data_IF_313176307441
#
_entry.id   IF_313176307441
#
_cell.length_a   1.000
_cell.length_b   1.000
_cell.length_c   1.000
_cell.angle_alpha   90.00
_cell.angle_beta   90.00
_cell.angle_gamma   90.00
#
_symmetry.space_group_name_H-M   'P 1'
#
loop_
_entity.id
_entity.type
_entity.pdbx_description
1 polymer ?
#
# COMPACT_ATOMS: atom_id res chain seq x y z
N UNK A 1 -13.65 15.50 32.94
CA UNK A 1 -12.18 15.41 31.60
C UNK A 1 -12.90 14.44 30.57
N UNK A 2 -12.77 14.78 29.64
CA UNK A 2 -12.94 13.65 28.62
C UNK A 2 -12.14 13.43 27.70
N UNK A 3 -11.28 11.46 27.51
CA UNK A 3 -9.99 11.41 27.41
C UNK A 3 -10.58 10.27 26.22
N UNK A 4 -9.38 10.36 25.07
CA UNK A 4 -9.35 9.20 24.73
C UNK A 4 -8.23 8.77 23.64
N UNK A 5 -7.71 7.73 23.35
CA UNK A 5 -6.91 7.24 22.33
C UNK A 5 -7.45 7.31 21.53
N UNK A 6 -6.40 7.95 20.05
CA UNK A 6 -6.57 7.99 18.72
C UNK A 6 -5.35 6.79 18.39
N UNK A 7 -5.73 6.05 17.47
CA UNK A 7 -4.86 5.58 16.25
C UNK A 7 -5.04 6.22 15.10
N UNK A 8 -4.15 6.53 14.07
CA UNK A 8 -4.58 6.78 12.65
C UNK A 8 -3.64 6.41 11.73
N UNK A 9 -3.82 6.11 10.46
CA UNK A 9 -3.31 5.26 9.50
C UNK A 9 -3.57 6.66 8.15
N UNK A 10 -2.36 6.17 7.14
CA UNK A 10 -3.14 6.72 5.87
C UNK A 10 -2.09 5.75 4.66
N UNK A 11 -3.00 5.35 3.72
CA UNK A 11 -2.15 4.70 2.45
C UNK A 11 -2.36 5.12 1.08
N UNK A 12 -1.54 4.52 0.31
CA UNK A 12 -1.92 5.14 -0.92
C UNK A 12 -1.95 3.90 -1.88
N UNK A 13 -2.52 3.75 -3.36
CA UNK A 13 -2.67 3.02 -3.66
C UNK A 13 -3.40 2.83 -5.34
N UNK A 14 -3.09 2.19 -6.55
CA UNK A 14 -2.15 1.28 -6.28
C UNK A 14 -0.58 1.21 -6.23
N UNK A 15 -0.47 2.69 -5.97
CA UNK A 15 1.05 3.64 -7.01
C UNK A 15 1.21 4.62 -5.59
N UNK A 16 2.66 4.96 -5.13
CA UNK A 16 2.87 6.41 -4.19
C UNK A 16 3.43 6.70 -5.29
N UNK A 17 3.33 8.17 -5.79
CA UNK A 17 1.86 8.51 -5.52
C UNK A 17 1.12 8.25 -5.75
N UNK A 18 -0.22 8.24 -5.17
CA UNK A 18 -1.95 7.68 -6.00
C UNK A 18 -3.06 7.90 -5.45
N UNK A 19 -3.80 6.86 -5.34
CA UNK A 19 -5.16 7.24 -4.69
C UNK A 19 -4.64 7.29 -3.06
N UNK A 20 -4.74 8.53 -2.52
CA UNK A 20 -4.56 8.32 -0.67
C UNK A 20 -6.19 7.68 0.12
N UNK A 21 -5.63 6.88 0.89
CA UNK A 21 -6.58 6.79 2.14
C UNK A 21 -6.49 7.45 3.00
N UNK A 22 -7.15 8.32 4.14
CA UNK A 22 -7.04 8.32 5.58
C UNK A 22 -8.27 7.66 6.63
N UNK A 23 -7.12 7.17 7.23
CA UNK A 23 -7.98 6.10 8.68
C UNK A 23 -7.19 6.78 10.00
N UNK A 24 -8.63 6.74 10.57
CA UNK A 24 -8.57 6.90 11.96
C UNK A 24 -9.15 6.52 12.80
N UNK A 25 -9.09 5.78 14.19
CA UNK A 25 -9.93 4.82 15.11
C UNK A 25 -10.20 5.82 16.70
N UNK A 26 -11.16 6.14 17.14
CA UNK A 26 -10.96 6.87 18.54
C UNK A 26 -11.51 5.81 19.19
N UNK A 27 -10.54 5.38 20.35
CA UNK A 27 -10.96 4.63 21.93
C UNK A 27 -11.50 5.49 22.58
N UNK A 28 -12.69 5.55 23.07
CA UNK A 28 -13.43 6.00 24.30
C UNK A 28 -12.90 5.46 25.38
N UNK A 29 -12.90 6.48 26.87
CA UNK A 29 -13.21 5.97 27.81
C UNK A 29 -14.39 4.80 28.50
N UNK A 30 -15.09 4.90 27.95
CA UNK A 30 -16.37 3.64 28.08
C UNK A 30 -15.75 2.00 27.27
N UNK A 31 -14.36 2.05 26.72
CA UNK A 31 -14.23 1.35 25.70
C UNK A 31 -14.90 1.58 24.43
N UNK A 32 -15.78 2.28 24.00
CA UNK A 32 -16.65 2.54 22.39
C UNK A 32 -15.17 2.66 21.60
N UNK A 33 -15.51 2.17 20.59
CA UNK A 33 -14.53 2.66 19.34
C UNK A 33 -15.20 3.34 18.16
N UNK A 34 -14.87 4.56 17.80
CA UNK A 34 -15.20 4.53 16.67
C UNK A 34 -14.38 5.45 15.62
N UNK A 35 -14.75 4.94 14.38
CA UNK A 35 -13.70 4.49 13.00
C UNK A 35 -14.26 5.75 12.16
N UNK A 36 -13.22 6.44 11.41
CA UNK A 36 -12.92 6.99 10.24
C UNK A 36 -12.18 7.09 9.34
N UNK A 37 -13.19 7.54 8.42
CA UNK A 37 -12.34 6.93 6.87
C UNK A 37 -12.59 8.19 6.20
N UNK A 38 -11.63 8.80 5.45
CA UNK A 38 -11.80 9.94 4.17
C UNK A 38 -10.72 9.45 3.02
N UNK A 39 -11.51 9.64 2.18
CA UNK A 39 -10.77 9.78 0.53
C UNK A 39 -9.95 11.09 0.27
N UNK A 40 -8.59 11.10 0.13
CA UNK A 40 -7.84 12.24 0.43
C UNK A 40 -7.50 12.86 -1.20
N UNK A 41 -8.65 12.14 -2.47
CA UNK A 41 -7.90 12.22 -3.73
C UNK A 41 -6.82 11.72 -4.38
N UNK A 42 -6.42 11.79 -5.65
CA UNK A 42 -5.40 11.06 -6.33
C UNK A 42 -3.99 12.45 -6.21
N UNK A 43 -2.99 11.48 -5.90
CA UNK A 43 -1.65 12.10 -6.52
C UNK A 43 -1.21 12.34 -4.86
N UNK A 44 -1.82 11.53 -3.97
CA UNK A 44 -1.31 11.68 -2.74
C UNK A 44 0.27 10.99 -2.53
N UNK A 45 1.29 11.16 -1.67
CA UNK A 45 2.17 10.19 -1.34
C UNK A 45 1.68 9.39 0.06
N UNK A 46 2.67 8.75 0.59
CA UNK A 46 2.02 7.47 1.72
C UNK A 46 2.29 8.60 2.86
N UNK A 47 3.42 9.59 2.51
CA UNK A 47 3.54 10.52 4.09
C UNK A 47 2.58 11.27 4.11
N UNK A 48 1.91 12.13 3.01
CA UNK A 48 0.73 13.16 2.74
C UNK A 48 -0.66 12.44 3.10
N UNK A 49 -0.76 10.85 3.16
CA UNK A 49 -1.80 10.00 3.56
C UNK A 49 -1.86 9.86 4.92
N UNK A 50 -0.68 9.51 5.43
CA UNK A 50 -0.60 9.38 6.93
C UNK A 50 -0.44 10.59 7.96
N UNK A 51 0.00 11.74 7.26
CA UNK A 51 -0.83 13.10 7.95
C UNK A 51 -2.30 13.21 7.59
N UNK A 52 -2.97 12.96 6.48
CA UNK A 52 -4.19 12.77 6.33
C UNK A 52 -4.67 11.91 7.35
N UNK A 53 -4.56 10.98 7.96
CA UNK A 53 -5.51 9.93 9.23
C UNK A 53 -4.69 10.26 10.20
N UNK A 54 -3.44 11.51 10.44
CA UNK A 54 -3.61 12.46 11.60
C UNK A 54 -4.41 12.96 12.10
N UNK A 55 -4.89 14.08 11.00
CA UNK A 55 -5.27 15.27 10.51
C UNK A 55 -6.73 15.24 10.95
N UNK A 56 -7.62 13.93 10.16
CA UNK A 56 -8.78 13.65 10.22
C UNK A 56 -9.19 13.45 12.11
N UNK A 57 -8.40 12.71 13.01
CA UNK A 57 -8.43 11.97 13.86
C UNK A 57 -8.30 12.97 15.04
N UNK A 58 -7.68 13.77 14.59
CA UNK A 58 -7.16 14.94 15.70
C UNK A 58 -8.74 16.13 15.57
N UNK A 59 -8.86 16.46 14.30
CA UNK A 59 -10.33 16.77 14.08
C UNK A 59 -11.61 16.08 14.71
N UNK A 60 -11.48 14.96 14.35
CA UNK A 60 -13.04 14.45 15.05
C UNK A 60 -12.73 14.46 16.21
N UNK A 61 -11.58 14.35 17.01
CA UNK A 61 -11.52 14.50 18.80
C UNK A 61 -11.74 15.42 19.00
N UNK A 62 -11.38 16.69 18.77
CA UNK A 62 -11.86 18.02 18.58
C UNK A 62 -13.69 18.43 18.58
N UNK A 63 -13.94 17.42 17.96
CA UNK A 63 -15.61 18.00 17.28
C UNK A 63 -16.18 17.20 18.35
N UNK A 64 -15.65 16.01 18.95
CA UNK A 64 -16.38 14.59 20.20
C UNK A 64 -16.35 15.66 21.47
N UNK A 65 -15.28 16.79 21.70
CA UNK A 65 -14.96 17.76 22.57
C UNK A 65 -13.79 16.96 23.75
N UNK A 66 -13.41 16.04 23.13
CA UNK A 66 -12.14 15.44 23.83
C UNK A 66 -11.04 16.50 23.96
N UNK A 67 -10.33 16.31 25.51
CA UNK A 67 -9.64 17.48 25.83
C UNK A 67 -8.24 17.23 25.69
N UNK A 68 -7.92 15.91 26.58
CA UNK A 68 -6.77 14.68 26.92
C UNK A 68 -6.87 13.41 25.56
N UNK A 69 -5.94 13.99 25.00
CA UNK A 69 -5.74 12.57 23.93
C UNK A 69 -4.17 12.22 23.77
N UNK A 70 -3.83 10.66 23.88
CA UNK A 70 -3.34 10.04 23.60
C UNK A 70 -3.41 9.49 22.03
N UNK A 71 -2.40 9.58 21.19
CA UNK A 71 -2.25 9.66 19.67
C UNK A 71 -0.94 8.44 19.49
N UNK A 72 -1.60 7.49 18.65
CA UNK A 72 -0.59 6.11 18.17
C UNK A 72 -0.82 5.96 16.55
N UNK A 73 -0.09 6.01 16.24
CA UNK A 73 0.36 5.47 14.58
C UNK A 73 1.47 4.81 14.21
N UNK A 74 1.99 4.63 13.24
CA UNK A 74 3.06 3.37 12.80
C UNK A 74 3.76 3.91 11.90
N UNK A 75 3.68 5.39 11.31
CA UNK A 75 4.30 6.02 10.76
C UNK A 75 5.19 7.11 11.43
N UNK A 76 6.49 6.54 11.67
CA UNK A 76 7.67 7.41 12.55
C UNK A 76 7.91 8.44 12.08
N UNK A 77 7.81 8.83 10.85
CA UNK A 77 7.99 10.37 10.50
C UNK A 77 7.25 10.88 10.79
N UNK A 78 6.23 11.14 10.77
CA UNK A 78 4.96 11.91 11.01
C UNK A 78 5.11 12.04 12.45
N UNK A 79 5.18 10.94 13.24
CA UNK A 79 4.94 10.92 14.86
C UNK A 79 6.38 11.91 15.12
N UNK A 80 7.24 12.21 14.97
CA UNK A 80 8.88 12.54 14.85
C UNK A 80 8.69 13.93 14.54
N UNK A 81 8.02 14.24 13.48
CA UNK A 81 8.12 15.83 13.01
C UNK A 81 7.13 16.58 13.72
N UNK A 82 6.15 15.48 14.19
CA UNK A 82 5.31 16.31 14.88
C UNK A 82 5.63 16.19 16.43
N UNK A 83 5.93 15.44 16.95
CA UNK A 83 7.07 16.02 18.33
C UNK A 83 8.48 17.07 18.12
N UNK A 84 9.18 17.96 17.40
CA UNK A 84 9.73 18.29 16.91
C UNK A 84 10.99 17.70 17.20
N UNK A 85 11.13 16.00 17.05
CA UNK A 85 12.31 15.44 16.79
C UNK A 85 13.17 15.43 15.90
N UNK A 86 11.98 15.83 14.11
CA UNK A 86 12.18 15.69 13.13
C UNK A 86 11.85 17.25 12.40
N UNK A 87 13.30 17.55 11.18
CA UNK A 87 12.42 18.99 10.88
C UNK A 87 11.76 18.56 9.78
N UNK A 88 9.99 18.92 9.35
CA UNK A 88 9.58 18.85 8.10
C UNK A 88 10.20 20.04 7.18
N UNK A 89 10.89 19.36 6.31
CA UNK A 89 11.27 20.72 4.93
C UNK A 89 10.82 20.30 3.90
N UNK A 90 9.49 19.23 3.42
CA UNK A 90 8.95 18.98 2.79
C UNK A 90 8.49 19.68 2.51
N UNK A 91 7.88 20.54 0.89
CA UNK A 91 6.90 21.71 0.81
C UNK A 91 5.72 20.88 0.57
N UNK A 92 5.74 20.03 0.34
CA UNK A 92 3.94 18.81 0.19
C UNK A 92 3.61 18.91 1.12
N UNK A 93 4.87 18.52 2.61
CA UNK A 93 4.25 18.02 3.71
C UNK A 93 4.44 19.41 4.94
N UNK A 94 4.92 20.36 4.49
CA UNK A 94 4.95 21.54 5.15
C UNK A 94 3.58 21.72 5.32
N UNK A 95 2.49 22.23 4.77
CA UNK A 95 1.59 22.28 5.29
C UNK A 95 0.29 21.78 6.38
N UNK A 96 0.51 20.11 6.12
CA UNK A 96 -0.17 19.67 6.83
C UNK A 96 0.62 19.57 8.10
N UNK A 97 2.26 19.56 8.66
CA UNK A 97 2.70 19.47 9.70
C UNK A 97 2.22 20.63 10.13
N UNK A 98 2.21 21.73 9.91
CA UNK A 98 1.83 23.00 10.60
C UNK A 98 -0.24 22.99 11.11
N UNK A 99 -0.83 22.63 10.33
CA UNK A 99 -2.01 22.11 10.56
C UNK A 99 -2.41 21.11 12.03
N UNK A 100 -0.95 19.84 11.89
CA UNK A 100 -1.21 19.34 12.86
C UNK A 100 -0.63 19.77 13.71
N UNK A 101 0.23 20.55 14.13
CA UNK A 101 0.72 21.45 15.13
C UNK A 101 -0.26 22.22 15.86
N UNK A 102 -0.97 22.93 14.54
CA UNK A 102 -2.43 24.21 15.01
C UNK A 102 -3.18 22.83 16.09
N UNK A 103 -3.28 21.88 15.71
CA UNK A 103 -4.90 21.04 16.10
C UNK A 103 -4.52 20.57 17.03
N UNK A 104 -3.02 20.41 17.34
CA UNK A 104 -2.22 19.18 18.26
C UNK A 104 -2.54 20.13 20.08
N UNK A 105 -2.17 21.53 19.96
CA UNK A 105 -2.01 22.51 20.61
C UNK A 105 -3.70 22.97 21.00
N UNK A 106 -4.67 22.58 20.44
CA UNK A 106 -5.95 22.88 21.27
C UNK A 106 -6.62 22.05 22.22
N UNK A 107 -5.88 21.06 22.51
CA UNK A 107 -5.82 19.83 23.60
C UNK A 107 -5.54 20.30 24.70
N UNK A 108 -5.73 20.38 25.30
CA UNK A 108 -5.26 20.71 27.04
C UNK A 108 -4.21 19.66 27.29
N UNK A 109 -4.14 18.13 26.76
CA UNK A 109 -2.44 17.10 26.56
C UNK A 109 -2.94 16.35 25.27
N UNK A 110 -1.91 16.44 24.93
CA UNK A 110 -1.82 15.52 23.66
C UNK A 110 -0.42 14.73 23.60
N UNK A 111 -0.39 13.71 23.24
CA UNK A 111 0.82 12.64 23.54
C UNK A 111 0.96 12.10 22.03
N UNK A 112 2.09 12.09 21.62
CA UNK A 112 1.68 11.17 19.73
C UNK A 112 2.70 10.09 20.08
N UNK A 113 2.54 9.12 20.23
CA UNK A 113 3.73 7.87 19.94
C UNK A 113 3.50 6.87 19.10
N UNK A 114 4.87 6.58 18.52
CA UNK A 114 5.17 5.35 17.58
C UNK A 114 4.60 4.10 18.10
N UNK A 115 3.58 3.55 17.51
CA UNK A 115 4.02 1.74 17.52
C UNK A 115 4.14 1.00 16.46
N UNK A 116 4.53 -0.50 16.75
CA UNK A 116 4.84 -1.60 15.61
C UNK A 116 3.07 -1.44 14.64
N UNK A 117 3.24 -1.27 13.15
CA UNK A 117 1.80 -1.71 12.75
C UNK A 117 0.90 -2.66 12.68
N UNK A 118 1.97 -3.49 13.17
CA UNK A 118 0.80 -5.22 14.09
C UNK A 118 0.01 -4.65 14.96
N UNK A 119 0.37 -3.45 15.97
CA UNK A 119 -0.91 -2.58 16.65
C UNK A 119 -1.97 -2.21 16.67
N UNK A 120 -1.34 -1.72 14.95
CA UNK A 120 -2.51 -0.17 14.46
C UNK A 120 -3.56 -0.76 13.23
N UNK A 121 -3.83 -2.16 13.38
CA UNK A 121 -4.33 -2.83 12.35
C UNK A 121 -5.78 -1.99 12.24
N UNK A 122 -6.31 -1.18 13.05
CA UNK A 122 -7.91 -0.74 12.64
C UNK A 122 -7.88 0.19 11.79
N UNK A 123 -6.93 1.52 12.55
CA UNK A 123 -6.45 2.62 11.32
C UNK A 123 -6.47 2.14 9.89
N UNK A 124 -5.24 1.21 9.69
CA UNK A 124 -5.04 0.69 8.43
C UNK A 124 -6.39 -0.19 7.57
N UNK A 125 -7.06 -0.58 8.28
CA UNK A 125 -8.36 -1.31 7.54
C UNK A 125 -9.14 -0.08 7.21
N UNK A 126 -9.21 1.16 7.87
CA UNK A 126 -10.06 2.17 8.12
C UNK A 126 -9.75 3.22 6.96
N UNK A 127 -8.10 3.72 6.79
CA UNK A 127 -7.49 4.13 5.72
C UNK A 127 -7.83 3.37 4.27
N UNK A 128 -7.90 1.71 4.13
CA UNK A 128 -7.73 1.04 3.13
C UNK A 128 -9.61 1.26 2.33
N UNK A 129 -10.59 1.33 3.36
CA UNK A 129 -12.02 1.83 3.20
C UNK A 129 -12.29 2.74 2.81
N UNK A 130 -11.13 3.70 2.97
CA UNK A 130 -11.55 5.15 2.55
C UNK A 130 -11.16 5.29 0.45
N UNK A 131 -10.14 4.45 0.48
CA UNK A 131 -9.55 3.90 -1.18
C UNK A 131 -10.54 3.38 -1.69
N UNK A 132 -11.48 2.13 -1.44
CA UNK A 132 -12.07 1.43 -1.77
C UNK A 132 -13.65 1.81 -2.13
N UNK A 133 -13.78 3.15 -1.51
CA UNK A 133 -15.27 3.62 -1.46
C UNK A 133 -15.45 4.37 -2.32
N UNK A 134 -14.22 4.84 -2.85
CA UNK A 134 -14.20 6.26 -4.18
C UNK A 134 -13.47 5.37 -5.23
N UNK A 135 -12.62 4.21 -5.02
CA UNK A 135 -12.20 3.87 -6.21
C UNK A 135 -12.92 2.49 -6.38
N UNK A 136 -13.19 2.15 -8.08
CA UNK A 136 -14.12 1.16 -8.17
C UNK A 136 -12.98 -0.01 -8.20
N UNK A 137 -13.39 -1.03 -7.73
CA UNK A 137 -12.07 -2.40 -7.55
C UNK A 137 -11.56 -2.60 -9.06
N UNK A 138 -12.50 -1.92 -9.98
CA UNK A 138 -11.82 -2.68 -11.45
C UNK A 138 -10.62 -1.79 -11.96
N UNK A 139 -10.67 -0.18 -10.63
CA UNK A 139 -9.45 0.45 -10.78
C UNK A 139 -8.08 0.16 -9.97
N UNK A 140 -8.86 -0.55 -8.55
CA UNK A 140 -8.08 -1.50 -7.90
C UNK A 140 -6.99 -2.86 -8.66
N UNK A 141 -7.63 -3.31 -9.75
CA UNK A 141 -7.22 -4.28 -10.24
C UNK A 141 -7.10 -4.21 -11.71
N UNK A 142 -5.98 -5.35 -11.79
CA UNK A 142 -5.45 -5.23 -13.59
C UNK A 142 -6.58 -4.90 -14.16
N UNK A 143 -6.83 -4.31 -15.47
CA UNK A 143 -7.52 -4.30 -16.71
C UNK A 143 -8.03 -5.83 -16.73
N UNK A 144 -8.77 -5.88 -16.91
CA UNK A 144 -9.67 -7.33 -17.24
C UNK A 144 -9.20 -7.73 -18.99
N UNK A 145 -9.20 -6.86 -19.66
CA UNK A 145 -8.95 -6.91 -21.04
C UNK A 145 -7.49 -7.20 -21.52
N UNK A 146 -6.44 -7.02 -20.83
CA UNK A 146 -5.35 -6.75 -21.12
C UNK A 146 -4.88 -7.97 -22.07
N UNK A 147 -4.16 -7.74 -23.02
CA UNK A 147 -3.11 -9.12 -23.51
C UNK A 147 -2.40 -10.12 -23.17
N UNK A 148 -3.28 -11.34 -23.26
CA UNK A 148 -2.87 -12.74 -22.37
C UNK A 148 -1.60 -13.11 -23.38
N UNK A 149 -0.41 -13.07 -22.87
CA UNK A 149 0.34 -13.80 -23.71
C UNK A 149 0.31 -15.65 -23.89
N UNK A 150 0.43 -15.82 -24.82
CA UNK A 150 0.68 -17.75 -25.13
C UNK A 150 1.63 -18.52 -23.98
N UNK A 151 0.87 -19.35 -23.11
CA UNK A 151 1.69 -19.98 -22.62
C UNK A 151 2.30 -20.81 -22.98
N UNK A 152 3.81 -21.06 -22.60
CA UNK A 152 4.84 -21.83 -22.90
C UNK A 152 4.99 -23.23 -23.05
N UNK A 153 5.60 -23.69 -23.77
CA UNK A 153 5.83 -25.31 -23.85
C UNK A 153 6.40 -26.16 -22.46
N UNK A 154 5.38 -26.40 -22.30
CA UNK A 154 5.94 -27.51 -20.72
C UNK A 154 5.52 -26.74 -19.74
N UNK A 155 4.74 -25.88 -19.46
CA UNK A 155 4.12 -24.87 -18.39
C UNK A 155 2.74 -24.97 -18.84
N UNK A 156 2.00 -25.24 -19.83
CA UNK A 156 0.38 -24.87 -20.35
C UNK A 156 -0.41 -24.90 -19.24
N UNK A 157 -0.51 -25.99 -18.98
CA UNK A 157 -1.55 -26.43 -17.98
C UNK A 157 -1.46 -25.56 -16.98
N UNK A 158 -0.42 -25.51 -15.48
CA UNK A 158 -0.17 -24.76 -15.08
C UNK A 158 -0.33 -23.50 -15.33
N UNK A 159 0.34 -22.81 -16.23
CA UNK A 159 0.18 -21.27 -16.10
C UNK A 159 -1.31 -20.98 -16.85
N UNK A 160 -1.92 -21.89 -17.59
CA UNK A 160 -3.38 -21.40 -17.97
C UNK A 160 -4.59 -22.02 -16.33
N UNK A 161 -3.95 -22.75 -15.63
CA UNK A 161 -4.96 -22.93 -14.13
C UNK A 161 -4.83 -21.77 -13.51
N UNK A 162 -3.43 -21.23 -13.70
CA UNK A 162 -3.05 -20.30 -12.56
C UNK A 162 -3.94 -18.21 -13.00
N UNK A 163 -4.14 -18.53 -14.28
CA UNK A 163 -4.56 -17.27 -15.26
C UNK A 163 -6.37 -17.53 -14.65
N UNK A 164 -6.85 -18.95 -14.53
CA UNK A 164 -8.34 -18.74 -14.31
C UNK A 164 -8.57 -18.93 -12.91
N UNK A 165 -7.76 -19.38 -12.43
CA UNK A 165 -8.13 -19.16 -10.90
C UNK A 165 -7.18 -17.69 -9.98
N UNK A 166 -6.84 -17.26 -11.15
CA UNK A 166 -6.21 -15.49 -10.74
C UNK A 166 -5.68 -15.56 -8.95
N UNK A 167 -6.47 -14.72 -8.35
CA UNK A 167 -6.08 -14.67 -7.02
C UNK A 167 -6.84 -15.55 -6.28
N UNK A 168 -7.83 -16.35 -6.25
CA UNK A 168 -8.23 -18.08 -5.69
C UNK A 168 -7.12 -18.73 -5.71
N UNK A 169 -6.27 -18.50 -6.42
CA UNK A 169 -5.18 -19.95 -6.35
C UNK A 169 -4.04 -19.70 -5.46
N UNK A 170 -4.24 -21.09 -4.74
CA UNK A 170 -3.72 -21.70 -3.66
C UNK A 170 -1.38 -21.38 -3.61
N UNK A 171 -1.37 -20.83 -2.26
CA UNK A 171 -0.27 -20.38 -2.69
C UNK A 171 0.78 -21.67 -2.83
N UNK A 172 0.68 -22.88 -2.74
CA UNK A 172 1.35 -24.07 -3.28
C UNK A 172 1.77 -23.75 -5.07
N UNK A 173 0.30 -23.79 -5.04
CA UNK A 173 0.31 -23.80 -7.04
C UNK A 173 1.78 -22.90 -7.25
N UNK A 174 1.80 -21.58 -6.63
CA UNK A 174 2.36 -20.65 -7.23
C UNK A 174 3.79 -20.79 -6.82
N UNK A 175 4.24 -21.68 -5.79
CA UNK A 175 5.37 -22.21 -5.48
C UNK A 175 6.00 -23.23 -6.76
N UNK A 176 4.83 -24.30 -6.74
CA UNK A 176 5.60 -25.06 -7.88
C UNK A 176 5.71 -24.21 -9.35
N UNK A 177 5.43 -23.31 -9.93
CA UNK A 177 5.36 -22.94 -10.78
C UNK A 177 7.05 -21.94 -11.05
N UNK A 178 8.18 -22.94 -11.40
CA UNK A 178 9.71 -22.38 -11.58
C UNK A 178 9.91 -22.35 -13.05
N UNK A 179 10.49 -21.43 -13.41
CA UNK A 179 11.26 -20.55 -14.68
C UNK A 179 12.12 -21.30 -14.68
N UNK A 180 12.77 -22.40 -15.70
CA UNK A 180 13.77 -22.63 -15.25
C UNK A 180 14.72 -21.68 -16.11
N UNK A 181 16.46 -21.82 -16.98
CA UNK A 181 17.03 -21.44 -17.99
C UNK A 181 16.28 -21.49 -18.79
N UNK A 182 15.75 -19.86 -19.36
CA UNK A 182 14.91 -20.12 -21.11
C UNK A 182 15.47 -18.70 -21.23
N UNK A 183 15.10 -18.77 -22.48
CA UNK A 183 15.27 -17.64 -23.68
C UNK A 183 14.84 -15.97 -23.03
N UNK A 184 14.01 -15.85 -21.97
CA UNK A 184 13.98 -14.63 -21.25
C UNK A 184 14.32 -14.48 -19.89
N UNK A 185 14.43 -15.33 -19.51
CA UNK A 185 15.50 -15.22 -18.02
C UNK A 185 16.83 -14.54 -18.68
N UNK A 186 17.06 -14.54 -19.82
CA UNK A 186 18.60 -13.99 -20.50
C UNK A 186 18.55 -12.61 -20.87
N UNK A 187 16.53 -12.03 -21.18
CA UNK A 187 16.68 -10.57 -21.54
C UNK A 187 16.96 -9.76 -20.11
N UNK A 188 17.37 -8.70 -20.34
CA UNK A 188 17.65 -7.31 -19.93
C UNK A 188 17.27 -5.85 -20.39
N UNK A 189 17.26 -4.87 -19.52
CA UNK A 189 16.69 -3.89 -20.40
C UNK A 189 15.81 -3.68 -21.48
N UNK A 190 15.81 -2.95 -22.28
CA UNK A 190 15.37 -2.39 -23.54
C UNK A 190 14.70 -4.05 -24.42
N UNK A 191 15.64 -4.93 -24.50
CA UNK A 191 15.36 -5.89 -25.26
C UNK A 191 14.06 -6.56 -24.45
N UNK A 192 14.04 -6.54 -22.71
CA UNK A 192 12.61 -7.20 -22.04
C UNK A 192 11.91 -6.06 -22.66
N UNK A 193 11.93 -4.90 -22.46
CA UNK A 193 10.74 -4.12 -22.60
C UNK A 193 9.83 -4.14 -23.70
N UNK A 194 10.94 -4.29 -25.09
CA UNK A 194 10.24 -4.32 -26.67
C UNK A 194 9.30 -5.81 -26.41
N UNK A 195 9.35 -6.78 -25.19
CA UNK A 195 8.42 -7.91 -25.50
C UNK A 195 6.88 -7.72 -25.00
N UNK A 196 6.94 -6.94 -24.65
CA UNK A 196 5.65 -6.26 -23.87
C UNK A 196 5.15 -5.08 -23.92
N UNK A 197 3.75 -5.28 -24.64
CA UNK A 197 2.82 -4.13 -25.00
C UNK A 197 2.17 -2.84 -24.13
N UNK A 198 2.83 -1.70 -24.88
CA UNK A 198 2.72 -0.77 -23.72
C UNK A 198 1.74 -0.71 -22.41
N UNK A 199 0.49 -1.19 -22.91
CA UNK A 199 -0.97 -0.85 -22.08
C UNK A 199 -0.54 -1.97 -20.47
N UNK A 200 0.27 -3.40 -20.45
CA UNK A 200 0.95 -3.91 -20.13
C UNK A 200 1.82 -3.29 -19.13
N UNK A 201 2.61 -2.95 -20.17
CA UNK A 201 3.53 -2.44 -19.03
C UNK A 201 2.98 -1.32 -17.92
N UNK A 202 2.26 -0.24 -18.28
CA UNK A 202 1.89 0.69 -17.68
C UNK A 202 0.75 -0.03 -17.08
N UNK A 203 0.27 -1.03 -16.65
CA UNK A 203 -0.67 -1.76 -15.68
C UNK A 203 0.48 -2.15 -14.58
N UNK A 204 1.13 -2.70 -14.76
CA UNK A 204 2.54 -3.93 -14.47
C UNK A 204 2.92 -2.48 -13.30
N UNK A 205 3.21 -1.34 -13.99
CA UNK A 205 3.89 -0.72 -13.25
C UNK A 205 2.98 0.08 -11.80
N UNK A 206 1.78 0.37 -12.83
CA UNK A 206 0.76 0.78 -12.01
C UNK A 206 0.65 -0.01 -10.65
N UNK A 207 0.30 -1.47 -10.82
CA UNK A 207 0.32 -2.43 -9.40
C UNK A 207 1.53 -2.56 -9.04
N UNK A 208 2.72 -2.31 -9.11
CA UNK A 208 3.59 -1.89 -8.16
C UNK A 208 3.97 -1.02 -7.15
N UNK A 209 4.55 -1.48 -5.95
CA UNK A 209 5.11 -0.22 -5.33
C UNK A 209 6.21 0.20 -5.90
N UNK A 210 6.74 1.40 -5.19
CA UNK A 210 7.82 2.17 -5.26
C UNK A 210 9.05 1.28 -5.22
N UNK A 211 8.97 0.58 -3.89
CA UNK A 211 9.63 -0.19 -3.01
C UNK A 211 10.16 -1.99 -4.33
N UNK A 212 8.87 -2.24 -4.30
CA UNK A 212 8.61 -3.76 -5.20
C UNK A 212 9.75 -2.87 -7.33
N UNK A 213 9.54 -1.79 -7.10
CA UNK A 213 9.80 -1.32 -8.25
C UNK A 213 11.53 -1.37 -7.99
N UNK A 214 12.26 -0.65 -7.37
CA UNK A 214 13.03 -0.60 -6.40
C UNK A 214 14.46 -1.71 -6.42
N UNK A 215 13.08 -2.80 -5.74
CA UNK A 215 14.10 -4.02 -5.38
C UNK A 215 13.76 -5.11 -7.07
N UNK A 216 13.88 -4.45 -8.26
CA UNK A 216 13.91 -5.44 -9.26
C UNK A 216 12.74 -6.31 -10.11
N UNK A 217 11.67 -5.76 -8.93
CA UNK A 217 10.15 -6.65 -9.44
C UNK A 217 9.52 -7.04 -10.79
N UNK A 218 10.20 -5.22 -11.51
CA UNK A 218 9.73 -5.28 -12.85
C UNK A 218 9.89 -6.24 -13.74
N UNK A 219 10.81 -6.15 -13.69
CA UNK A 219 11.92 -7.63 -14.55
C UNK A 219 11.49 -9.04 -14.75
N UNK A 220 10.81 -8.96 -13.02
CA UNK A 220 10.37 -10.49 -12.99
C UNK A 220 8.72 -10.98 -13.32
N UNK A 221 8.25 -9.61 -13.36
CA UNK A 221 7.05 -9.37 -13.79
C UNK A 221 6.73 -9.64 -14.91
N UNK A 222 7.42 -8.56 -16.20
CA UNK A 222 7.99 -9.00 -17.34
C UNK A 222 8.30 -9.90 -18.06
N UNK A 223 8.93 -11.07 -17.43
CA UNK A 223 9.31 -12.24 -17.75
C UNK A 223 8.35 -13.54 -17.45
N UNK A 224 7.36 -13.49 -16.51
CA UNK A 224 6.17 -13.74 -15.86
C UNK A 224 5.18 -13.79 -16.81
N UNK A 225 5.21 -12.34 -17.33
CA UNK A 225 4.36 -12.22 -18.55
C UNK A 225 4.51 -13.15 -19.76
N UNK A 226 5.63 -12.46 -20.43
CA UNK A 226 6.26 -13.30 -21.79
C UNK A 226 6.53 -15.11 -21.58
N UNK A 227 5.84 -15.19 -20.28
CA UNK A 227 5.67 -16.81 -20.29
C UNK A 227 4.29 -17.86 -20.50
N UNK A 228 3.53 -16.39 -20.50
CA UNK A 228 1.75 -16.71 -20.52
C UNK A 228 0.98 -16.24 -19.23
N UNK A 229 1.93 -16.03 -18.17
CA UNK A 229 0.85 -15.88 -16.91
C UNK A 229 -0.01 -14.04 -17.59
N UNK A 230 -1.52 -14.02 -16.72
CA UNK A 230 -1.67 -13.21 -17.15
C UNK A 230 -1.20 -11.78 -16.76
N UNK A 231 -1.05 -10.48 -16.57
CA UNK A 231 0.03 -9.30 -15.68
C UNK A 231 -0.43 -9.14 -14.67
N UNK A 232 -1.76 -9.29 -14.12
CA UNK A 232 -2.18 -9.87 -12.85
C UNK A 232 -1.61 -11.12 -11.94
N UNK A 233 -1.69 -12.10 -12.53
CA UNK A 233 -0.65 -13.14 -12.00
C UNK A 233 1.04 -13.31 -12.34
N UNK A 234 1.49 -12.22 -12.89
CA UNK A 234 2.69 -12.41 -13.04
C UNK A 234 3.26 -11.55 -11.99
N UNK A 235 2.44 -10.56 -11.46
CA UNK A 235 2.56 -9.50 -10.58
C UNK A 235 2.97 -10.10 -9.62
N UNK A 236 1.31 -11.23 -9.05
CA UNK A 236 1.52 -12.16 -7.99
C UNK A 236 2.35 -13.50 -7.54
N UNK A 237 3.37 -13.59 -8.64
CA UNK A 237 4.20 -14.70 -9.15
C UNK A 237 5.11 -14.28 -8.61
N UNK A 238 5.46 -12.64 -8.91
CA UNK A 238 6.90 -12.43 -8.87
C UNK A 238 6.81 -11.73 -7.10
N UNK A 239 5.86 -11.22 -6.62
CA UNK A 239 5.96 -11.40 -5.27
C UNK A 239 5.95 -12.83 -4.07
N UNK A 240 5.39 -13.58 -4.90
CA UNK A 240 5.44 -14.92 -4.05
C UNK A 240 7.09 -14.65 -4.13
N UNK A 241 7.81 -15.26 -5.48
CA UNK A 241 9.09 -15.24 -5.62
C UNK A 241 9.97 -14.50 -4.90
N UNK A 242 10.07 -12.89 -4.93
CA UNK A 242 10.86 -12.14 -3.79
C UNK A 242 10.28 -12.77 -2.00
N UNK A 243 9.20 -12.90 -2.04
CA UNK A 243 8.84 -13.13 -0.25
C UNK A 243 9.83 -15.48 -0.37
N UNK A 244 9.51 -15.71 -1.24
CA UNK A 244 10.24 -16.47 -0.77
C UNK A 244 12.31 -16.58 -1.02
N UNK A 245 12.60 -15.41 -1.87
CA UNK A 245 14.05 -15.58 -1.93
C UNK A 245 14.78 -14.48 -0.12
N UNK A 246 13.42 -13.62 -0.12
CA UNK A 246 13.71 -13.50 1.39
C UNK A 246 13.73 -14.08 2.84
N UNK A 247 12.89 -15.05 2.47
CA UNK A 247 13.22 -16.07 3.44
C UNK A 247 14.22 -16.93 3.60
N UNK A 248 14.75 -17.21 2.62
CA UNK A 248 16.54 -17.82 2.50
C UNK A 248 17.62 -17.55 2.66
N UNK A 249 17.06 -15.89 2.83
CA UNK A 249 19.02 -15.41 2.91
C UNK A 249 18.85 -14.65 4.63
N UNK A 250 17.66 -15.22 4.85
CA UNK A 250 17.63 -14.38 6.44
C UNK A 250 18.05 -16.34 7.27
N UNK A 251 18.50 -17.21 6.82
CA UNK A 251 18.83 -18.56 7.18
C UNK A 251 20.16 -18.70 7.17
#
# INVERSE_FOLDING_TARGET
>A
MKKATLYFDGGTYPMNPGHGGAGAVLVLEDGKELSFSQYLGEKKTNNQAEYGGLLLGLKKALELGITHLKVHGDSQLVVYQVNGIYECRNEGLYPLWLEALSLVKQFHSCTLSWIPREQNALADVAATEAIRSYVPQSVISMPDDLPVCKPRAGLEKAISTLNSQGEGARFKAWLQLKSGNDRYSKLRGDKLIAQVPEVVREAIVTALTEKELSEGLLDKCYRWWCRGLSAGCAVKKARVDAEVTAKFVQK
#
